data_IF_505578026202
#
_entry.id   IF_505578026202
#
_cell.length_a   1.000
_cell.length_b   1.000
_cell.length_c   1.000
_cell.angle_alpha   90.00
_cell.angle_beta   90.00
_cell.angle_gamma   90.00
#
_symmetry.space_group_name_H-M   'P 1'
#
loop_
_entity.id
_entity.type
_entity.pdbx_description
1 polymer ?
#
# COMPACT_ATOMS: atom_id res chain seq x y z
N UNK A 1 9.72 17.54 24.48
CA UNK A 1 10.18 15.68 24.84
C UNK A 1 8.74 15.24 24.83
N UNK A 2 7.88 15.68 25.73
CA UNK A 2 6.41 15.29 25.83
C UNK A 2 5.80 15.33 24.48
N UNK A 3 5.79 16.05 23.51
CA UNK A 3 5.03 16.26 22.28
C UNK A 3 5.52 15.13 21.65
N UNK A 4 6.69 14.50 21.58
CA UNK A 4 7.38 13.04 20.94
C UNK A 4 6.59 12.08 21.21
N UNK A 5 6.72 11.59 22.78
CA UNK A 5 5.96 10.34 23.61
C UNK A 5 4.32 10.53 23.33
N UNK A 6 3.60 11.95 23.25
CA UNK A 6 2.10 11.71 23.09
C UNK A 6 1.91 11.19 21.41
N UNK A 7 2.69 12.15 20.45
CA UNK A 7 2.65 11.54 19.43
C UNK A 7 2.80 9.83 18.74
N UNK A 8 3.88 9.29 19.38
CA UNK A 8 4.11 8.03 19.51
C UNK A 8 3.16 6.70 20.56
N UNK A 9 2.81 6.86 21.75
CA UNK A 9 1.78 6.85 22.70
C UNK A 9 0.94 6.72 22.71
N UNK A 10 -0.05 7.91 22.27
CA UNK A 10 -0.93 8.42 21.93
C UNK A 10 -1.28 9.23 20.18
N UNK A 11 -1.02 7.71 19.23
CA UNK A 11 -1.45 7.97 17.99
C UNK A 11 -3.07 8.76 17.78
N UNK A 12 -3.86 8.23 18.44
CA UNK A 12 -5.19 8.56 18.26
C UNK A 12 -5.42 10.18 18.64
N UNK A 13 -5.12 10.82 19.51
CA UNK A 13 -4.73 11.79 20.19
C UNK A 13 -3.81 13.44 19.40
N UNK A 14 -2.44 12.68 18.96
CA UNK A 14 -1.69 13.38 18.30
C UNK A 14 -1.66 12.97 16.55
N UNK A 15 -2.38 13.13 15.61
CA UNK A 15 -1.99 12.92 14.46
C UNK A 15 -0.85 13.50 13.24
N UNK A 16 -0.63 14.71 13.75
CA UNK A 16 0.24 15.37 12.99
C UNK A 16 1.40 16.20 13.67
N UNK A 17 2.44 15.78 13.05
CA UNK A 17 3.74 16.35 13.96
C UNK A 17 4.64 17.07 12.59
N UNK A 18 4.32 18.54 12.54
CA UNK A 18 5.48 19.20 12.04
C UNK A 18 6.35 19.62 12.87
N UNK A 19 7.75 19.54 11.72
CA UNK A 19 9.44 19.15 12.43
C UNK A 19 10.17 20.13 11.26
N UNK A 20 10.77 20.90 11.72
CA UNK A 20 12.27 21.35 10.87
C UNK A 20 13.30 20.60 10.42
N UNK A 21 13.84 19.98 11.28
CA UNK A 21 15.27 19.36 11.35
C UNK A 21 15.23 18.30 12.77
N UNK A 22 15.01 18.50 14.25
CA UNK A 22 15.38 18.03 15.24
C UNK A 22 14.66 16.75 15.29
N UNK A 23 14.09 16.01 14.42
CA UNK A 23 13.67 14.93 14.01
C UNK A 23 13.70 13.94 12.81
N UNK A 24 14.78 14.17 12.25
CA UNK A 24 15.64 13.41 11.06
C UNK A 24 16.23 12.57 12.12
N UNK A 25 17.02 12.85 12.92
CA UNK A 25 17.72 11.90 13.63
C UNK A 25 17.73 11.66 14.85
N UNK A 26 17.28 9.97 14.78
CA UNK A 26 17.17 9.60 16.77
C UNK A 26 15.76 9.74 17.33
N UNK A 27 14.47 10.22 16.21
CA UNK A 27 13.34 10.21 16.19
C UNK A 27 12.61 8.53 15.40
N UNK A 28 12.38 7.81 16.39
CA UNK A 28 11.03 6.67 15.89
C UNK A 28 10.01 6.51 16.14
N UNK A 29 8.86 6.47 15.31
CA UNK A 29 7.43 6.20 15.36
C UNK A 29 7.32 5.35 14.40
N UNK A 30 6.83 3.69 14.99
CA UNK A 30 7.13 2.64 13.97
C UNK A 30 5.05 3.16 13.64
N UNK A 31 4.68 3.51 14.10
CA UNK A 31 3.26 3.55 13.49
C UNK A 31 2.98 5.06 12.62
N UNK A 32 4.12 5.66 12.48
CA UNK A 32 4.16 6.55 11.34
C UNK A 32 4.03 5.83 10.17
N UNK A 33 2.97 5.95 9.33
CA UNK A 33 2.58 6.14 8.10
C UNK A 33 2.61 7.12 6.95
N UNK A 34 3.18 7.99 7.33
CA UNK A 34 2.79 8.84 6.47
C UNK A 34 3.62 10.06 6.40
N UNK A 35 4.63 10.62 5.36
CA UNK A 35 5.90 11.81 5.33
C UNK A 35 5.25 12.61 4.45
N UNK A 36 5.43 13.64 5.04
CA UNK A 36 5.17 14.82 4.45
C UNK A 36 6.54 15.68 4.16
N UNK A 37 7.16 16.31 2.80
CA UNK A 37 8.56 16.73 2.74
C UNK A 37 8.15 18.33 2.18
N UNK A 38 8.70 19.12 2.32
CA UNK A 38 8.46 20.40 1.98
C UNK A 38 9.61 21.18 2.49
N UNK A 39 10.88 20.74 2.48
CA UNK A 39 11.97 20.93 2.57
C UNK A 39 13.11 21.02 1.22
N UNK A 40 14.17 21.19 1.15
CA UNK A 40 15.16 20.62 0.10
C UNK A 40 16.41 19.73 1.06
N UNK A 41 15.98 18.36 0.49
CA UNK A 41 17.15 17.95 1.66
C UNK A 41 17.69 16.47 0.34
N UNK A 42 18.56 16.40 0.73
CA UNK A 42 19.41 15.22 -0.50
C UNK A 42 19.85 13.86 0.53
N UNK A 43 20.37 13.40 -0.30
CA UNK A 43 21.33 11.64 -0.56
C UNK A 43 20.82 10.94 1.13
N UNK A 44 22.08 11.27 1.97
CA UNK A 44 21.80 10.22 3.27
C UNK A 44 20.52 11.07 4.08
N UNK A 45 20.14 12.57 4.47
CA UNK A 45 19.32 13.02 5.06
C UNK A 45 17.48 11.96 4.67
N UNK A 46 17.65 12.53 3.01
CA UNK A 46 16.58 11.82 2.48
C UNK A 46 16.28 10.72 3.07
N UNK A 47 17.04 9.47 2.57
CA UNK A 47 16.93 8.53 2.88
C UNK A 47 16.21 7.41 4.47
N UNK A 48 17.35 8.43 5.53
CA UNK A 48 16.79 8.62 6.92
C UNK A 48 15.74 8.47 7.46
N UNK A 49 14.91 10.24 6.56
CA UNK A 49 13.96 9.99 7.15
C UNK A 49 12.32 9.28 6.36
N UNK A 50 12.89 8.55 5.48
CA UNK A 50 11.97 7.98 4.87
C UNK A 50 12.26 6.31 5.10
N UNK A 51 13.34 6.18 5.92
CA UNK A 51 13.27 4.93 6.72
C UNK A 51 12.65 5.29 7.91
N UNK A 52 12.12 5.95 8.61
CA UNK A 52 11.15 5.99 9.49
C UNK A 52 10.06 6.24 9.54
N UNK A 53 9.16 6.12 8.42
CA UNK A 53 8.00 5.72 7.90
C UNK A 53 7.70 4.33 7.47
N UNK A 54 9.07 3.65 7.07
CA UNK A 54 8.52 2.62 6.37
C UNK A 54 9.30 1.27 7.63
N UNK A 55 9.04 1.84 8.63
CA UNK A 55 9.18 0.82 10.33
C UNK A 55 8.12 -0.06 10.00
N UNK A 56 8.32 -1.59 10.56
CA UNK A 56 6.63 -2.38 10.40
C UNK A 56 5.98 -1.63 11.91
N UNK A 57 5.11 -2.25 11.30
CA UNK A 57 4.25 -1.41 12.60
C UNK A 57 2.92 -2.41 12.77
N UNK A 58 2.75 -3.57 13.37
CA UNK A 58 1.56 -4.57 12.75
C UNK A 58 1.15 -5.47 11.55
N UNK A 59 0.33 -5.61 11.55
CA UNK A 59 -0.16 -6.51 9.96
C UNK A 59 -0.53 -5.33 9.13
N UNK A 60 -1.25 -4.36 9.34
CA UNK A 60 -2.53 -3.55 8.91
C UNK A 60 -1.41 -2.17 8.18
N UNK A 61 -0.20 -2.84 7.95
CA UNK A 61 0.98 -1.52 7.66
C UNK A 61 1.79 -2.20 6.47
N UNK A 62 1.29 -1.95 5.73
CA UNK A 62 2.13 -2.29 4.63
C UNK A 62 3.23 -2.00 3.68
N UNK A 63 2.77 -0.01 3.46
CA UNK A 63 3.82 1.05 3.12
C UNK A 63 3.36 1.71 4.24
N UNK A 64 5.26 2.67 3.77
CA UNK A 64 5.44 4.36 4.45
C UNK A 64 5.02 4.84 3.33
N UNK A 65 4.23 5.78 3.24
CA UNK A 65 3.93 6.71 2.03
C UNK A 65 4.60 8.16 2.12
N UNK A 66 5.72 8.19 0.87
CA UNK A 66 5.74 9.65 1.20
C UNK A 66 5.12 10.98 0.01
N UNK A 67 5.16 12.02 0.65
CA UNK A 67 4.43 13.28 -0.44
C UNK A 67 5.39 14.12 -0.40
N UNK A 68 5.88 14.18 -1.56
CA UNK A 68 7.44 15.15 -2.11
C UNK A 68 6.85 16.44 -2.86
N UNK A 69 6.68 17.35 -1.82
CA UNK A 69 6.60 18.92 -2.64
C UNK A 69 7.93 19.19 -3.13
N UNK A 70 8.78 18.75 -3.08
CA UNK A 70 9.85 19.37 -3.86
C UNK A 70 10.69 19.08 -4.74
N UNK A 71 9.97 17.76 -5.08
CA UNK A 71 10.32 16.86 -6.45
C UNK A 71 11.88 16.18 -6.20
N UNK A 72 12.17 16.14 -4.71
CA UNK A 72 13.74 15.37 -4.56
C UNK A 72 13.61 13.91 -5.03
N UNK A 73 12.80 12.93 -4.97
CA UNK A 73 12.95 11.71 -5.77
C UNK A 73 13.41 11.70 -7.31
N UNK A 74 13.02 12.85 -8.07
CA UNK A 74 13.64 12.75 -9.36
C UNK A 74 15.32 12.97 -8.96
N UNK A 75 15.12 13.18 -7.89
CA UNK A 75 17.02 13.96 -7.81
C UNK A 75 17.68 12.54 -7.38
N UNK A 76 16.98 11.22 -6.51
CA UNK A 76 16.81 10.13 -5.93
C UNK A 76 17.35 8.68 -7.29
N UNK A 77 16.56 9.32 -8.08
CA UNK A 77 16.24 8.25 -9.07
C UNK A 77 18.20 7.99 -9.22
N UNK A 78 19.03 9.00 -9.51
CA UNK A 78 20.38 9.00 -9.80
C UNK A 78 21.09 8.61 -8.23
N UNK A 79 20.20 8.45 -7.18
CA UNK A 79 20.80 8.87 -5.60
C UNK A 79 20.81 7.34 -5.21
N UNK A 80 19.71 6.56 -5.84
CA UNK A 80 19.14 4.83 -5.59
C UNK A 80 20.28 4.20 -6.16
N UNK A 81 20.91 4.61 -6.95
CA UNK A 81 22.12 3.96 -7.92
C UNK A 81 23.51 3.83 -7.49
N UNK A 82 23.32 5.25 -6.77
CA UNK A 82 24.59 5.16 -5.50
C UNK A 82 24.82 4.74 -4.26
N UNK A 83 23.03 4.70 -4.13
CA UNK A 83 22.96 4.40 -2.08
C UNK A 83 23.03 2.93 -2.99
N UNK A 84 22.73 2.05 -3.13
CA UNK A 84 23.00 0.05 -3.70
C UNK A 84 24.16 -0.11 -3.44
N UNK A 85 25.43 1.31 -3.77
CA UNK A 85 26.94 1.06 -3.93
C UNK A 85 27.25 1.26 -2.18
N UNK A 86 26.26 2.11 -0.84
CA UNK A 86 26.46 2.39 0.22
C UNK A 86 25.78 1.61 1.25
N UNK A 87 25.02 1.86 1.69
CA UNK A 87 24.20 1.18 3.09
C UNK A 87 23.45 -0.06 2.44
N UNK A 88 23.53 -0.63 1.51
CA UNK A 88 22.84 -2.07 1.09
C UNK A 88 23.97 -2.57 0.00
N UNK A 89 25.63 -1.92 0.33
CA UNK A 89 26.63 -2.68 -0.53
C UNK A 89 26.87 -4.24 -0.30
N UNK A 90 26.11 -4.55 0.65
CA UNK A 90 26.03 -6.28 0.96
C UNK A 90 24.47 -6.87 -0.20
N UNK A 91 23.50 -6.19 -0.63
CA UNK A 91 22.34 -7.06 -1.26
C UNK A 91 22.09 -6.13 -3.13
N UNK A 92 21.32 -7.17 -3.35
CA UNK A 92 21.72 -7.26 -4.91
C UNK A 92 20.69 -5.98 -5.26
N UNK A 93 21.36 -5.52 -6.18
CA UNK A 93 19.98 -4.31 -6.60
C UNK A 93 18.85 -5.00 -6.87
N UNK A 94 18.74 -6.18 -7.54
CA UNK A 94 17.41 -6.84 -7.92
C UNK A 94 16.64 -6.69 -6.25
N UNK A 95 17.56 -6.56 -5.27
CA UNK A 95 16.49 -7.07 -4.03
C UNK A 95 15.87 -5.75 -3.36
N UNK A 96 16.69 -4.94 -3.88
CA UNK A 96 16.61 -3.28 -3.88
C UNK A 96 14.96 -2.72 -5.12
N UNK A 97 15.72 -3.14 -5.73
CA UNK A 97 14.52 -2.78 -7.04
C UNK A 97 13.56 -3.03 -6.96
N UNK A 98 11.75 -1.57 -7.01
CA UNK A 98 10.86 -1.76 -6.60
C UNK A 98 10.37 -1.83 -5.21
N UNK A 99 11.32 -1.48 -4.45
CA UNK A 99 11.12 -0.93 -2.73
C UNK A 99 10.70 0.61 -2.42
N UNK A 100 10.46 1.18 -3.76
CA UNK A 100 10.01 2.57 -4.25
C UNK A 100 8.95 2.06 -5.65
N UNK A 101 8.00 2.54 -5.03
CA UNK A 101 6.70 2.76 -6.31
C UNK A 101 6.14 4.08 -6.28
N UNK A 102 6.23 4.34 -7.81
CA UNK A 102 5.17 5.26 -7.44
C UNK A 102 3.62 5.30 -7.56
N UNK A 103 2.63 5.71 -6.16
CA UNK A 103 1.81 5.51 -6.07
C UNK A 103 0.76 5.71 -6.79
N UNK A 104 0.48 6.40 -7.76
CA UNK A 104 -0.88 6.33 -8.99
C UNK A 104 -0.49 5.45 -10.08
N UNK A 105 0.90 5.11 -10.51
CA UNK A 105 1.04 4.33 -11.57
C UNK A 105 0.66 2.45 -10.39
N UNK A 106 1.00 2.45 -9.58
CA UNK A 106 0.82 1.00 -8.70
C UNK A 106 -0.97 1.24 -8.72
N UNK A 107 -1.58 2.01 -8.81
CA UNK A 107 -3.03 2.33 -7.83
C UNK A 107 -3.80 2.14 -9.47
N UNK A 108 -2.78 2.81 -10.54
CA UNK A 108 -3.90 2.44 -11.61
C UNK A 108 -3.48 0.80 -12.33
N UNK A 109 -2.71 0.24 -11.87
CA UNK A 109 -2.03 -1.50 -12.07
C UNK A 109 -3.26 -2.48 -11.42
N UNK A 110 -3.35 -1.76 -9.98
CA UNK A 110 -4.09 -2.55 -9.05
C UNK A 110 -5.53 -2.64 -9.70
N UNK A 111 -6.19 -1.39 -9.79
CA UNK A 111 -7.10 -0.85 -10.47
C UNK A 111 -7.61 -1.90 -12.18
N UNK A 112 -6.85 -1.79 -12.85
CA UNK A 112 -6.70 -3.03 -13.97
C UNK A 112 -7.00 -4.21 -13.26
N UNK A 113 -5.76 -5.03 -12.55
CA UNK A 113 -5.64 -6.29 -11.99
C UNK A 113 -7.40 -6.61 -11.37
N UNK A 114 -8.21 -5.36 -10.09
CA UNK A 114 -9.33 -5.89 -9.72
C UNK A 114 -10.22 -5.94 -11.02
N UNK A 115 -10.63 -4.94 -11.85
CA UNK A 115 -11.29 -4.66 -12.93
C UNK A 115 -11.32 -6.00 -13.91
N UNK A 116 -10.29 -6.52 -14.22
CA UNK A 116 -9.67 -8.08 -15.16
C UNK A 116 -10.15 -9.25 -14.06
N UNK A 117 -10.03 -9.06 -12.78
CA UNK A 117 -10.78 -10.25 -11.82
C UNK A 117 -12.03 -10.35 -11.84
N UNK A 118 -12.55 -9.07 -12.06
CA UNK A 118 -14.33 -8.89 -11.74
C UNK A 118 -14.71 -9.27 -12.92
N UNK A 119 -14.10 -9.33 -14.07
CA UNK A 119 -14.56 -9.83 -15.83
C UNK A 119 -14.51 -10.88 -16.04
N UNK A 120 -13.14 -11.44 -15.46
CA UNK A 120 -13.28 -13.38 -15.37
C UNK A 120 -14.15 -13.90 -14.21
N UNK A 121 -14.41 -13.73 -13.43
CA UNK A 121 -15.37 -14.23 -12.29
C UNK A 121 -16.93 -14.14 -12.92
N UNK A 122 -17.01 -12.78 -13.78
CA UNK A 122 -18.12 -12.65 -14.56
C UNK A 122 -18.38 -13.03 -15.41
N UNK A 123 -16.98 -14.02 -16.50
CA UNK A 123 -17.27 -14.36 -17.54
C UNK A 123 -18.73 -15.29 -18.10
N UNK A 124 -18.43 -16.47 -17.53
CA UNK A 124 -19.08 -17.39 -16.99
C UNK A 124 -20.51 -17.24 -16.57
N UNK A 125 -21.09 -16.03 -16.53
CA UNK A 125 -22.42 -15.97 -16.07
C UNK A 125 -23.44 -15.98 -17.45
N UNK A 126 -24.02 -16.77 -17.95
CA UNK A 126 -25.12 -16.63 -18.94
C UNK A 126 -25.92 -15.52 -19.36
N UNK A 127 -25.63 -15.51 -20.79
CA UNK A 127 -26.53 -14.28 -21.44
C UNK A 127 -28.43 -14.41 -21.13
N UNK A 128 -28.93 -13.51 -20.64
CA UNK A 128 -28.81 -12.05 -20.90
C UNK A 128 -27.93 -11.25 -20.05
N UNK A 129 -27.52 -11.42 -18.70
CA UNK A 129 -26.47 -10.96 -18.05
C UNK A 129 -27.17 -9.53 -17.08
N UNK A 130 -28.67 -10.04 -17.37
CA UNK A 130 -29.56 -9.28 -16.25
C UNK A 130 -29.06 -9.76 -14.73
N UNK A 131 -29.54 -8.43 -14.17
CA UNK A 131 -29.28 -8.44 -12.37
C UNK A 131 -29.81 -9.93 -11.98
N UNK A 132 -30.44 -11.05 -12.30
CA UNK A 132 -31.32 -12.28 -12.11
C UNK A 132 -30.02 -13.40 -12.44
N UNK A 133 -29.57 -13.23 -13.30
CA UNK A 133 -28.29 -13.89 -14.41
C UNK A 133 -27.13 -13.61 -13.33
N UNK A 134 -27.14 -12.74 -12.58
CA UNK A 134 -25.97 -12.68 -11.85
C UNK A 134 -26.07 -13.34 -10.33
N UNK A 135 -27.27 -13.08 -10.00
CA UNK A 135 -27.47 -13.69 -8.61
C UNK A 135 -27.80 -15.13 -8.72
N UNK A 136 -28.26 -15.87 -9.59
CA UNK A 136 -28.12 -17.03 -9.91
C UNK A 136 -27.17 -17.56 -10.12
N UNK A 137 -25.88 -16.98 -10.73
CA UNK A 137 -24.86 -17.65 -10.93
C UNK A 137 -24.08 -17.63 -9.85
N UNK A 138 -23.95 -16.86 -8.61
CA UNK A 138 -23.42 -16.11 -6.97
C UNK A 138 -24.13 -16.92 -6.01
N UNK A 139 -25.36 -17.06 -6.18
CA UNK A 139 -26.17 -17.65 -5.21
C UNK A 139 -27.20 -18.91 -5.18
N UNK A 140 -27.06 -19.46 -6.55
CA UNK A 140 -28.23 -20.21 -6.77
C UNK A 140 -29.31 -20.00 -7.05
N UNK A 141 -30.01 -21.15 -7.70
CA UNK A 141 -31.88 -21.08 -8.14
C UNK A 141 -32.06 -21.22 -6.70
N UNK A 142 -33.71 -21.50 -6.43
CA UNK A 142 -34.22 -22.12 -5.27
C UNK A 142 -34.06 -23.33 -5.63
N UNK A 143 -33.83 -24.50 -5.11
CA UNK A 143 -33.62 -25.81 -4.69
C UNK A 143 -32.32 -26.64 -5.12
N UNK A 144 -31.41 -25.33 -5.28
CA UNK A 144 -29.58 -26.13 -5.03
C UNK A 144 -29.52 -26.98 -3.90
N UNK A 145 -28.66 -28.10 -4.48
CA UNK A 145 -27.86 -28.68 -3.70
C UNK A 145 -27.24 -28.34 -2.11
N UNK A 146 -26.51 -29.07 -1.58
CA UNK A 146 -25.47 -28.34 -0.59
C UNK A 146 -24.30 -28.11 -1.26
N UNK A 147 -23.92 -29.03 -2.05
CA UNK A 147 -22.51 -28.90 -2.88
C UNK A 147 -22.48 -27.79 -3.61
N UNK A 148 -23.21 -27.66 -4.55
CA UNK A 148 -23.52 -26.36 -5.40
C UNK A 148 -23.70 -25.03 -4.36
N UNK A 149 -24.10 -25.16 -3.82
CA UNK A 149 -23.92 -24.00 -2.06
C UNK A 149 -22.81 -23.34 -1.95
N UNK A 150 -22.23 -24.44 -1.74
CA UNK A 150 -20.63 -24.35 -1.15
C UNK A 150 -19.82 -23.71 -2.06
N UNK A 151 -19.90 -24.42 -3.23
CA UNK A 151 -19.00 -23.75 -4.18
C UNK A 151 -19.53 -22.22 -4.81
N UNK A 152 -20.97 -22.22 -5.35
CA UNK A 152 -21.18 -20.62 -4.89
C UNK A 152 -20.80 -19.71 -4.06
N UNK A 153 -20.83 -20.44 -2.55
CA UNK A 153 -20.44 -19.55 -1.69
C UNK A 153 -19.46 -19.04 -1.98
N UNK A 154 -17.95 -19.90 -2.54
CA UNK A 154 -16.67 -19.46 -2.83
C UNK A 154 -16.40 -18.97 -3.69
N UNK A 155 -16.93 -19.00 -4.37
CA UNK A 155 -17.35 -17.67 -5.67
C UNK A 155 -18.17 -16.36 -5.14
N UNK A 156 -18.61 -16.43 -4.02
CA UNK A 156 -19.25 -14.76 -3.68
C UNK A 156 -18.35 -14.88 -2.92
N UNK A 157 -17.19 -14.92 -2.26
CA UNK A 157 -16.40 -14.59 -1.29
C UNK A 157 -15.17 -13.69 -2.19
N UNK A 158 -14.70 -14.96 -2.83
CA UNK A 158 -13.91 -14.30 -4.13
C UNK A 158 -14.47 -12.98 -4.67
N UNK A 159 -15.47 -12.78 -5.09
CA UNK A 159 -16.16 -11.77 -6.05
C UNK A 159 -15.60 -10.60 -4.79
N UNK A 160 -16.82 -10.95 -3.18
CA UNK A 160 -16.30 -9.57 -2.65
C UNK A 160 -14.94 -9.28 -2.17
N UNK A 161 -14.10 -10.20 -2.18
CA UNK A 161 -12.49 -9.90 -1.78
C UNK A 161 -12.24 -9.24 -3.31
N UNK A 162 -12.21 -9.49 -4.43
CA UNK A 162 -12.06 -8.58 -5.38
C UNK A 162 -12.12 -7.18 -5.62
N UNK A 163 -13.69 -6.97 -4.91
CA UNK A 163 -14.13 -5.73 -4.91
C UNK A 163 -13.86 -5.35 -3.99
N UNK A 164 -13.30 -5.75 -2.63
CA UNK A 164 -13.46 -4.49 -1.52
C UNK A 164 -11.49 -3.92 -1.52
N UNK A 165 -10.81 -4.33 -2.63
CA UNK A 165 -9.36 -3.95 -2.22
C UNK A 165 -8.98 -2.62 -1.87
#
# INVERSE_FOLDING_TARGET
KEVKKQFIDEPGQMRLLIVVDKLLTGFDAPSATYLYIDKQMADHNLFQAICRVNRLDGDDKEYGYIIDYKDLFRSLDKAISDYTQGAFDGYDKEDVAGLLKDRLEQAKLDLDNALEMVRALCEPVKAPKDQNDYRHYFCCKSGANADELAEKEALRLMLYQSVAK
#
